data_IF_840747385934
#
_entry.id   IF_840747385934
#
_cell.length_a   1.000
_cell.length_b   1.000
_cell.length_c   1.000
_cell.angle_alpha   90.00
_cell.angle_beta   90.00
_cell.angle_gamma   90.00
#
_symmetry.space_group_name_H-M   'P 1'
#
loop_
_entity.id
_entity.type
_entity.pdbx_description
1 polymer ?
#
# COMPACT_ATOMS: atom_id res chain seq x y z
N UNK A 1 -23.55 -6.20 -45.00
CA UNK A 1 -21.92 -6.10 -44.16
C UNK A 1 -22.30 -4.07 -44.18
N UNK A 2 -22.70 -3.72 -42.81
CA UNK A 2 -22.41 -2.16 -42.00
C UNK A 2 -21.51 -2.41 -41.48
N UNK A 3 -20.69 -1.44 -42.21
CA UNK A 3 -19.08 -0.45 -41.25
C UNK A 3 -19.44 0.30 -40.52
N UNK A 4 -18.69 -1.40 -38.96
CA UNK A 4 -18.49 -0.64 -37.92
C UNK A 4 -17.56 -0.04 -37.94
N UNK A 5 -17.29 1.80 -37.99
CA UNK A 5 -16.31 2.43 -37.60
C UNK A 5 -16.94 3.99 -37.29
N UNK A 6 -16.80 4.23 -35.48
CA UNK A 6 -16.24 5.34 -34.80
C UNK A 6 -15.88 4.96 -33.89
N UNK A 7 -14.99 5.73 -33.38
CA UNK A 7 -14.20 5.68 -32.46
C UNK A 7 -15.19 6.29 -31.06
N UNK A 8 -14.92 4.68 -30.39
CA UNK A 8 -15.92 5.06 -28.66
C UNK A 8 -15.09 5.96 -27.56
N UNK A 9 -15.43 7.11 -28.24
CA UNK A 9 -14.70 8.32 -27.16
C UNK A 9 -15.64 8.66 -26.18
N UNK A 10 -16.15 8.08 -25.02
CA UNK A 10 -17.21 8.62 -23.69
C UNK A 10 -17.23 7.46 -22.74
N UNK A 11 -16.50 6.92 -22.35
CA UNK A 11 -16.71 6.19 -21.34
C UNK A 11 -16.03 5.64 -19.88
N UNK A 12 -15.09 6.94 -20.06
CA UNK A 12 -14.23 7.23 -18.71
C UNK A 12 -14.90 7.22 -17.68
N UNK A 13 -15.59 6.60 -16.32
CA UNK A 13 -16.10 6.86 -15.63
C UNK A 13 -15.49 8.09 -14.42
N UNK A 14 -13.80 7.75 -14.17
CA UNK A 14 -13.91 9.04 -13.54
C UNK A 14 -13.49 10.54 -14.38
N UNK A 15 -13.45 10.52 -15.74
CA UNK A 15 -13.61 12.02 -16.62
C UNK A 15 -15.04 12.12 -16.57
N UNK A 16 -16.11 11.48 -16.61
CA UNK A 16 -17.46 11.65 -15.91
C UNK A 16 -17.67 12.75 -14.89
N UNK A 17 -17.23 11.15 -13.30
CA UNK A 17 -17.36 12.08 -12.21
C UNK A 17 -16.68 13.18 -11.51
N UNK A 18 -15.22 13.81 -12.64
CA UNK A 18 -14.96 14.53 -12.36
C UNK A 18 -15.83 16.00 -12.77
N UNK A 19 -16.24 15.69 -14.33
CA UNK A 19 -17.15 16.58 -14.80
C UNK A 19 -17.85 16.60 -14.18
N UNK A 20 -18.69 16.18 -13.28
CA UNK A 20 -20.31 16.38 -12.68
C UNK A 20 -19.89 17.04 -11.10
N UNK A 21 -19.09 17.44 -10.71
CA UNK A 21 -18.92 17.92 -9.64
C UNK A 21 -18.99 19.50 -9.79
N UNK A 22 -19.75 20.10 -8.39
CA UNK A 22 -19.62 21.79 -8.89
C UNK A 22 -18.60 22.49 -8.50
N UNK A 23 -18.48 23.84 -8.92
CA UNK A 23 -17.56 24.70 -8.17
C UNK A 23 -16.69 24.59 -6.90
N UNK A 24 -17.33 24.35 -6.02
CA UNK A 24 -17.52 24.68 -4.70
C UNK A 24 -16.75 22.88 -4.47
N UNK A 25 -16.91 21.77 -4.66
CA UNK A 25 -16.56 20.47 -4.83
C UNK A 25 -15.27 20.45 -5.32
N UNK A 26 -15.30 21.00 -6.86
CA UNK A 26 -13.46 21.25 -7.45
C UNK A 26 -12.50 21.69 -6.84
N UNK A 27 -13.19 23.07 -5.88
CA UNK A 27 -12.34 24.04 -5.23
C UNK A 27 -11.28 22.98 -4.41
N UNK A 28 -12.29 22.25 -2.94
CA UNK A 28 -12.27 21.67 -2.43
C UNK A 28 -11.35 20.38 -2.68
N UNK A 29 -11.37 19.86 -4.03
CA UNK A 29 -10.83 18.85 -4.28
C UNK A 29 -9.33 19.38 -4.49
N UNK A 30 -9.54 20.41 -5.03
CA UNK A 30 -7.78 20.89 -5.53
C UNK A 30 -6.86 21.70 -4.16
N UNK A 31 -8.05 21.60 -3.38
CA UNK A 31 -7.42 22.16 -1.71
C UNK A 31 -6.89 20.87 -1.46
N UNK A 32 -7.65 19.46 -1.18
CA UNK A 32 -7.03 18.43 -0.58
C UNK A 32 -5.52 18.05 -1.88
N UNK A 33 -5.83 17.88 -2.47
CA UNK A 33 -4.68 17.36 -3.46
C UNK A 33 -3.39 18.36 -3.83
N UNK A 34 -3.84 19.73 -3.48
CA UNK A 34 -2.35 20.43 -3.08
C UNK A 34 -1.87 20.50 -1.49
N UNK A 35 -2.66 19.77 -0.43
CA UNK A 35 -2.12 19.58 0.77
C UNK A 35 -1.79 18.26 0.80
N UNK A 36 -1.67 17.39 -0.08
CA UNK A 36 -1.40 15.94 -0.05
C UNK A 36 -0.19 15.73 -0.59
N UNK A 37 -0.26 16.70 -2.05
CA UNK A 37 1.19 16.24 -3.22
C UNK A 37 2.35 17.74 -3.08
N UNK A 38 1.63 18.90 -2.42
CA UNK A 38 2.22 20.29 -3.12
C UNK A 38 2.95 20.76 -2.06
N UNK A 39 3.54 19.55 -1.64
CA UNK A 39 5.10 19.75 -0.31
C UNK A 39 5.77 18.55 -1.58
N UNK A 40 5.51 17.64 -2.33
CA UNK A 40 6.11 16.72 -3.03
C UNK A 40 7.04 17.07 -4.48
N UNK A 41 8.24 17.68 -3.82
CA UNK A 41 8.68 18.57 -5.32
C UNK A 41 9.26 17.04 -6.60
N UNK A 42 7.93 16.75 -7.22
CA UNK A 42 8.39 16.02 -8.41
C UNK A 42 9.14 16.35 -9.43
N UNK A 43 10.05 16.72 -9.10
CA UNK A 43 11.67 17.35 -9.93
C UNK A 43 13.07 15.93 -10.07
N UNK A 44 12.35 15.26 -11.32
CA UNK A 44 13.48 14.38 -11.06
C UNK A 44 13.92 13.49 -10.59
N UNK A 45 13.83 13.13 -9.10
CA UNK A 45 13.81 12.05 -8.14
C UNK A 45 12.83 10.44 -8.54
N UNK A 46 13.95 9.95 -8.81
CA UNK A 46 13.02 8.61 -8.76
C UNK A 46 12.38 8.17 -7.46
N UNK A 47 10.74 8.64 -7.36
CA UNK A 47 9.94 8.28 -6.39
C UNK A 47 10.28 6.97 -5.94
N UNK A 48 10.49 6.13 -6.56
CA UNK A 48 11.22 4.40 -5.82
C UNK A 48 12.07 4.71 -4.76
N UNK A 49 13.22 5.85 -5.31
CA UNK A 49 14.43 5.40 -4.51
C UNK A 49 14.31 6.85 -3.21
N UNK A 50 13.33 7.79 -3.10
CA UNK A 50 12.93 8.88 -2.05
C UNK A 50 12.14 8.26 -0.80
N UNK A 51 10.89 7.03 -1.55
CA UNK A 51 10.11 6.98 -0.36
C UNK A 51 10.41 5.76 0.10
N UNK A 52 12.06 5.09 0.51
CA UNK A 52 12.65 4.32 1.76
C UNK A 52 11.52 5.46 2.89
N UNK A 53 10.91 4.60 3.59
CA UNK A 53 10.73 5.31 4.89
C UNK A 53 12.42 4.59 5.78
N UNK A 54 12.46 6.03 6.42
CA UNK A 54 13.49 5.59 7.66
C UNK A 54 13.76 3.90 7.87
N UNK A 55 14.01 3.22 8.45
CA UNK A 55 14.49 2.13 8.84
C UNK A 55 13.72 1.28 9.82
N UNK A 56 13.92 2.96 11.13
CA UNK A 56 12.66 2.63 12.20
C UNK A 56 11.05 2.54 11.83
N UNK A 57 10.62 3.30 11.06
CA UNK A 57 9.57 3.65 10.45
C UNK A 57 9.14 2.15 9.69
N UNK A 58 9.90 1.48 8.94
CA UNK A 58 10.00 0.35 8.03
C UNK A 58 9.53 -0.77 9.78
N UNK A 59 10.65 -1.15 10.49
CA UNK A 59 10.43 -2.13 11.70
C UNK A 59 8.82 -1.56 12.27
N UNK A 60 8.57 -0.40 12.64
CA UNK A 60 7.23 -0.16 13.32
C UNK A 60 5.96 -0.66 12.33
N UNK A 61 6.15 0.24 11.07
CA UNK A 61 4.90 -0.43 10.15
C UNK A 61 5.17 -1.99 10.24
N UNK A 62 6.03 -2.57 9.88
CA UNK A 62 6.05 -4.10 9.85
C UNK A 62 5.18 -5.41 11.21
N UNK A 63 6.21 -4.43 12.24
CA UNK A 63 5.15 -5.51 13.11
C UNK A 63 3.98 -4.91 13.72
N UNK A 64 3.66 -4.02 13.30
CA UNK A 64 2.12 -2.98 13.46
C UNK A 64 1.32 -3.66 12.35
N UNK A 65 1.23 -4.75 11.56
CA UNK A 65 0.85 -5.64 10.39
C UNK A 65 0.49 -6.30 11.60
N UNK A 66 1.64 -7.27 11.93
CA UNK A 66 1.23 -8.67 12.53
C UNK A 66 0.39 -8.16 14.07
N UNK A 67 0.93 -7.10 14.52
CA UNK A 67 -0.28 -6.77 15.84
C UNK A 67 -1.69 -6.54 15.45
N UNK A 68 -2.03 -6.12 14.14
CA UNK A 68 -3.00 -5.83 13.58
C UNK A 68 -3.66 -7.41 13.19
N UNK A 69 -3.14 -8.41 13.05
CA UNK A 69 -3.51 -9.52 13.05
C UNK A 69 -2.84 -10.15 11.33
N UNK A 70 -2.10 -9.68 10.62
CA UNK A 70 -1.72 -10.04 9.59
C UNK A 70 -1.02 -11.10 10.06
N UNK A 71 -1.02 -12.51 9.19
CA UNK A 71 -0.21 -13.71 9.53
C UNK A 71 0.90 -13.14 8.26
N UNK A 72 1.79 -14.06 8.94
CA UNK A 72 3.34 -13.85 8.87
C UNK A 72 3.27 -14.11 7.14
N UNK A 73 3.02 -15.06 6.94
CA UNK A 73 2.63 -15.48 4.99
C UNK A 73 2.05 -14.53 4.01
N UNK A 74 1.63 -13.41 4.51
CA UNK A 74 1.46 -12.26 3.98
C UNK A 74 2.38 -11.31 3.59
N UNK A 75 3.44 -11.26 4.43
CA UNK A 75 3.98 -10.28 5.00
C UNK A 75 5.49 -10.86 3.78
N UNK A 76 5.71 -9.47 2.39
CA UNK A 76 6.43 -9.71 1.50
C UNK A 76 8.02 -9.96 2.23
N UNK A 77 8.95 -10.90 1.34
CA UNK A 77 10.37 -11.36 1.45
C UNK A 77 11.10 -10.09 2.32
N UNK A 78 10.72 -8.77 1.65
CA UNK A 78 11.37 -7.34 2.37
C UNK A 78 10.79 -7.28 3.81
N UNK A 79 9.75 -7.66 4.33
CA UNK A 79 9.24 -7.40 5.63
C UNK A 79 9.96 -8.22 6.23
N UNK A 80 9.86 -9.96 5.77
CA UNK A 80 10.45 -10.94 6.47
C UNK A 80 11.81 -10.68 6.39
N UNK A 81 12.53 -9.79 6.12
CA UNK A 81 14.07 -9.73 6.34
C UNK A 81 14.11 -8.38 7.41
N UNK A 82 13.25 -7.33 7.57
CA UNK A 82 13.18 -5.92 7.84
C UNK A 82 12.76 -6.82 9.74
N UNK A 83 11.90 -7.86 10.03
CA UNK A 83 11.27 -8.57 10.93
C UNK A 83 12.69 -9.59 11.17
N UNK A 84 13.40 -10.20 10.27
CA UNK A 84 15.04 -11.02 11.25
C UNK A 84 15.98 -10.10 11.10
N UNK A 85 16.13 -9.05 10.76
CA UNK A 85 16.93 -8.11 10.97
C UNK A 85 17.14 -7.50 12.21
N UNK A 86 15.42 -7.37 13.03
CA UNK A 86 15.76 -6.29 13.58
C UNK A 86 15.28 -7.04 15.30
N UNK A 87 14.38 -8.46 15.04
CA UNK A 87 13.77 -8.94 16.08
C UNK A 87 14.69 -10.75 16.42
N UNK A 88 15.82 -10.97 14.82
CA UNK A 88 15.97 -12.32 14.95
C UNK A 88 15.44 -12.95 14.43
N UNK A 89 16.12 -14.70 13.49
CA UNK A 89 15.61 -15.53 12.98
C UNK A 89 14.43 -15.87 13.36
N UNK A 90 14.00 -15.90 14.50
CA UNK A 90 12.73 -16.86 15.13
C UNK A 90 11.68 -15.51 15.58
N UNK A 91 11.81 -14.05 15.02
CA UNK A 91 11.10 -13.44 15.47
C UNK A 91 9.92 -13.65 15.38
N UNK A 92 8.55 -14.57 14.75
CA UNK A 92 7.72 -15.20 14.71
C UNK A 92 6.61 -15.78 15.90
N UNK A 93 7.77 -16.40 16.52
CA UNK A 93 7.87 -16.64 17.62
C UNK A 93 7.13 -15.76 18.91
N UNK A 94 7.80 -14.51 18.91
CA UNK A 94 7.04 -13.28 19.65
C UNK A 94 5.44 -13.21 19.32
N UNK A 95 5.10 -13.77 18.39
CA UNK A 95 3.57 -13.28 17.85
C UNK A 95 2.88 -14.47 17.77
N UNK A 96 3.60 -15.81 18.72
CA UNK A 96 2.65 -16.77 18.49
C UNK A 96 2.73 -17.83 17.60
N UNK A 97 3.04 -17.66 16.36
CA UNK A 97 3.36 -18.57 15.27
C UNK A 97 4.59 -19.41 15.08
N UNK A 98 4.70 -20.58 14.59
CA UNK A 98 5.74 -21.10 14.41
C UNK A 98 6.12 -20.97 12.59
N UNK A 99 7.50 -21.72 12.66
CA UNK A 99 8.25 -21.26 11.44
C UNK A 99 7.70 -21.67 9.91
N UNK A 100 6.94 -22.55 10.07
CA UNK A 100 6.15 -23.25 8.78
C UNK A 100 4.98 -21.78 8.35
N UNK A 101 4.34 -21.06 9.81
CA UNK A 101 3.46 -19.81 9.51
C UNK A 101 3.96 -18.42 8.35
N UNK A 102 5.49 -18.68 8.00
CA UNK A 102 6.26 -17.73 7.04
C UNK A 102 5.87 -18.19 5.83
N UNK A 103 5.22 -19.31 5.65
CA UNK A 103 4.79 -19.21 3.97
C UNK A 103 3.09 -20.13 4.27
N UNK A 104 2.91 -20.84 5.00
CA UNK A 104 1.47 -21.37 5.14
C UNK A 104 0.91 -21.28 6.27
N UNK A 105 -0.76 -21.26 6.59
CA UNK A 105 -0.80 -21.16 7.78
C UNK A 105 -0.98 -22.39 8.36
N UNK A 106 -0.35 -22.27 9.56
CA UNK A 106 0.01 -23.84 9.64
C UNK A 106 -0.64 -23.82 11.20
N UNK A 107 -0.69 -22.56 12.29
CA UNK A 107 -0.98 -22.46 13.35
C UNK A 107 -2.71 -21.98 13.28
N UNK A 108 -3.28 -23.25 13.42
CA UNK A 108 -5.03 -23.52 13.89
C UNK A 108 -4.96 -22.97 15.46
N UNK A 109 -6.20 -22.22 15.64
CA UNK A 109 -6.39 -22.06 17.05
C UNK A 109 -5.78 -22.13 18.12
N UNK A 110 -6.00 -21.54 18.91
CA UNK A 110 -5.62 -21.90 20.37
C UNK A 110 -6.82 -21.62 21.30
N UNK A 111 -7.18 -23.10 21.30
CA UNK A 111 -8.52 -23.22 22.38
C UNK A 111 -8.42 -22.09 23.42
#
# INVERSE_FOLDING_TARGET
MENHDGPNVTHDPELVAIKSLDASQREYFKKIGKEMYGHLKFKGVDLMNTLKPPKEDLRAFVSNQLDDGIHPSALTEGEHKVMTDNFGPKWYENWGYVEGDLTEIITVDRN
#
